data_IF_376649071870
#
_entry.id   IF_376649071870
#
_cell.length_a   1.000
_cell.length_b   1.000
_cell.length_c   1.000
_cell.angle_alpha   90.00
_cell.angle_beta   90.00
_cell.angle_gamma   90.00
#
_symmetry.space_group_name_H-M   'P 1'
#
loop_
_entity.id
_entity.type
_entity.pdbx_description
1 polymer ?
#
# COMPACT_ATOMS: atom_id res chain seq x y z
N UNK A 1 9.63 1.61 15.82
CA UNK A 1 9.14 1.96 14.59
C UNK A 1 9.80 1.05 13.40
N UNK A 2 8.75 0.69 12.71
CA UNK A 2 9.36 -0.54 11.50
C UNK A 2 9.74 0.07 10.50
N UNK A 3 10.91 -0.36 9.45
CA UNK A 3 11.41 0.72 8.73
C UNK A 3 11.60 -0.83 7.55
N UNK A 4 12.26 -0.19 6.25
CA UNK A 4 12.59 -0.90 4.85
C UNK A 4 13.01 -2.49 4.89
N UNK A 5 13.28 -2.80 6.48
CA UNK A 5 14.27 -3.69 7.24
C UNK A 5 12.98 -4.95 7.12
N UNK A 6 11.97 -4.40 8.05
CA UNK A 6 10.42 -5.00 8.13
C UNK A 6 10.38 -5.60 6.78
N UNK A 7 9.39 -4.41 5.92
CA UNK A 7 9.51 -5.00 4.51
C UNK A 7 10.44 -6.25 3.85
N UNK A 8 11.29 -5.54 3.53
CA UNK A 8 12.13 -6.91 2.82
C UNK A 8 12.15 -7.89 3.52
N UNK A 9 12.42 -8.25 4.91
CA UNK A 9 12.23 -9.54 5.52
C UNK A 9 11.00 -9.94 5.53
N UNK A 10 9.38 -9.55 5.52
CA UNK A 10 7.96 -9.95 5.54
C UNK A 10 8.56 -10.83 3.83
N UNK A 11 9.06 -10.16 2.83
CA UNK A 11 8.73 -10.56 1.57
C UNK A 11 9.97 -11.65 1.70
N UNK A 12 11.20 -11.47 1.72
CA UNK A 12 11.89 -12.71 1.94
C UNK A 12 11.54 -13.96 2.78
N UNK A 13 10.69 -13.99 4.00
CA UNK A 13 10.66 -14.93 4.37
C UNK A 13 9.19 -15.86 3.54
N UNK A 14 8.42 -15.17 2.65
CA UNK A 14 7.34 -15.60 1.64
C UNK A 14 8.26 -15.88 0.88
N UNK A 15 9.18 -15.96 0.26
CA UNK A 15 9.81 -15.99 -1.48
C UNK A 15 9.11 -14.96 -2.19
N UNK A 16 8.42 -14.08 -1.81
CA UNK A 16 8.05 -12.99 -3.06
C UNK A 16 9.27 -12.02 -3.59
N UNK A 17 9.48 -12.31 -5.21
CA UNK A 17 10.23 -11.55 -5.78
C UNK A 17 10.31 -10.27 -5.51
N UNK A 18 11.20 -9.09 -5.29
CA UNK A 18 10.84 -7.73 -4.85
C UNK A 18 11.99 -6.82 -5.07
N UNK A 19 12.37 -5.24 -5.35
CA UNK A 19 13.71 -4.71 -4.80
C UNK A 19 12.82 -3.19 -3.95
N UNK A 20 13.93 -2.97 -2.93
CA UNK A 20 13.74 -1.77 -2.38
C UNK A 20 14.78 -0.56 -3.07
N UNK A 21 14.03 0.19 -3.86
CA UNK A 21 14.66 1.17 -4.38
C UNK A 21 15.21 2.39 -3.71
N UNK A 22 16.11 2.68 -3.03
CA UNK A 22 16.34 3.79 -2.43
C UNK A 22 15.74 5.00 -3.38
N UNK A 23 15.58 6.01 -2.48
CA UNK A 23 15.53 7.67 -3.34
C UNK A 23 16.36 8.64 -2.39
N UNK A 24 17.10 9.48 -3.45
CA UNK A 24 17.69 10.63 -2.97
C UNK A 24 16.89 11.23 -2.04
N UNK A 25 16.77 11.50 -1.09
CA UNK A 25 16.51 12.17 0.03
C UNK A 25 14.56 11.71 0.12
N UNK A 26 14.05 12.62 0.79
CA UNK A 26 12.61 12.44 0.70
C UNK A 26 12.08 13.24 -0.29
N UNK A 27 11.37 11.93 -0.81
CA UNK A 27 10.06 12.01 -2.07
C UNK A 27 8.79 12.46 -1.03
N UNK A 28 8.52 13.26 -0.90
CA UNK A 28 6.98 13.34 -0.57
C UNK A 28 6.30 14.67 -1.87
N UNK A 29 5.04 14.27 -1.29
CA UNK A 29 3.74 12.93 -1.34
C UNK A 29 4.31 11.65 -2.15
N UNK A 30 3.65 10.88 -2.08
CA UNK A 30 4.12 10.00 -3.36
C UNK A 30 4.02 10.20 -4.26
N UNK A 31 2.93 10.91 -4.74
CA UNK A 31 2.29 11.26 -5.98
C UNK A 31 3.20 11.62 -6.30
N UNK A 32 3.79 12.55 -6.10
CA UNK A 32 5.13 13.29 -7.10
C UNK A 32 6.28 12.36 -7.55
N UNK A 33 6.39 11.13 -6.84
CA UNK A 33 7.37 10.07 -6.67
C UNK A 33 7.40 9.44 -8.44
N UNK A 34 6.54 9.67 -9.01
CA UNK A 34 6.31 9.11 -10.44
C UNK A 34 7.00 10.38 -11.21
N UNK A 35 7.00 11.64 -10.70
CA UNK A 35 7.65 12.14 -12.08
C UNK A 35 9.25 12.35 -11.37
N UNK A 36 9.65 11.97 -10.41
CA UNK A 36 11.40 11.79 -9.58
C UNK A 36 12.07 11.21 -10.18
N UNK A 37 10.87 10.25 -10.39
CA UNK A 37 11.82 8.33 -10.90
C UNK A 37 11.94 8.06 -12.34
N UNK A 38 11.01 8.89 -12.91
CA UNK A 38 10.38 8.99 -14.49
C UNK A 38 9.47 7.64 -14.96
N UNK A 39 8.72 7.59 -13.64
CA UNK A 39 7.41 6.67 -14.13
C UNK A 39 6.07 7.06 -14.36
N UNK A 40 5.36 6.01 -15.22
CA UNK A 40 3.94 6.40 -15.54
C UNK A 40 3.38 6.60 -14.29
N UNK A 41 2.42 7.89 -13.84
CA UNK A 41 1.67 7.74 -12.32
C UNK A 41 0.94 6.39 -12.35
N UNK A 42 0.26 5.73 -12.60
CA UNK A 42 -0.49 4.96 -12.49
C UNK A 42 0.80 3.90 -12.02
N UNK A 43 1.75 3.46 -11.93
CA UNK A 43 2.11 2.72 -11.43
C UNK A 43 2.90 2.40 -10.25
N UNK A 44 2.06 3.99 -10.05
CA UNK A 44 3.01 4.45 -8.44
C UNK A 44 1.18 4.27 -7.42
N UNK A 45 1.78 3.46 -5.83
CA UNK A 45 0.19 3.38 -5.37
C UNK A 45 1.26 4.26 -3.83
N UNK A 46 -0.38 3.92 -3.09
CA UNK A 46 -0.20 4.67 -1.69
C UNK A 46 -0.97 3.59 -0.85
N UNK A 47 -1.14 3.34 0.06
CA UNK A 47 -1.92 2.33 1.29
C UNK A 47 -2.75 3.60 2.24
N UNK A 48 -4.30 3.25 1.89
CA UNK A 48 -5.26 4.03 2.61
C UNK A 48 -5.92 2.58 4.11
N UNK A 49 -5.65 3.11 4.96
CA UNK A 49 -6.42 1.94 5.87
C UNK A 49 -7.20 2.65 6.00
N UNK A 50 -8.54 1.62 6.29
CA UNK A 50 -10.07 1.82 7.14
C UNK A 50 -10.23 0.89 7.93
N UNK A 51 -11.35 0.97 9.16
CA UNK A 51 -12.01 0.27 10.12
C UNK A 51 -13.29 -0.27 9.44
N UNK A 52 -13.44 -1.46 9.87
CA UNK A 52 -14.61 -1.85 9.68
C UNK A 52 -15.73 -1.69 11.41
N UNK A 53 -16.71 -1.61 11.16
CA UNK A 53 -17.48 -1.62 12.37
C UNK A 53 -17.43 -2.96 12.89
N UNK A 54 -16.98 -3.65 13.19
CA UNK A 54 -16.00 -4.90 13.72
C UNK A 54 -14.80 -4.92 14.63
N UNK A 55 -14.03 -3.82 14.18
CA UNK A 55 -12.65 -3.14 14.40
C UNK A 55 -12.13 -3.51 13.20
N UNK A 56 -12.25 -4.54 12.07
CA UNK A 56 -11.07 -5.42 11.71
C UNK A 56 -10.63 -3.98 10.86
N UNK A 57 -9.56 -4.41 10.03
CA UNK A 57 -8.71 -3.35 9.13
C UNK A 57 -8.64 -3.75 7.59
N UNK A 58 -9.09 -2.92 7.01
CA UNK A 58 -8.92 -2.89 5.61
C UNK A 58 -8.04 -1.62 5.18
N UNK A 59 -6.96 -2.42 3.82
CA UNK A 59 -5.96 -1.75 3.50
C UNK A 59 -6.38 -1.69 1.99
N UNK A 60 -6.09 -0.34 1.72
CA UNK A 60 -6.94 -0.26 0.29
C UNK A 60 -5.86 0.77 -0.31
N UNK A 61 -5.08 -0.20 -1.72
CA UNK A 61 -4.07 -0.08 -1.92
C UNK A 61 -4.64 1.06 -3.45
N UNK A 62 -4.13 1.73 -3.40
CA UNK A 62 -4.47 2.79 -4.45
C UNK A 62 -3.76 3.81 -5.42
N UNK A 63 -3.89 4.36 -6.89
CA UNK A 63 -3.07 4.69 -7.47
C UNK A 63 -2.89 6.06 -6.46
N UNK A 64 -1.51 6.61 -6.30
CA UNK A 64 -0.98 7.83 -5.21
C UNK A 64 -1.69 9.12 -5.82
N UNK A 65 -1.56 9.24 -7.20
CA UNK A 65 -2.94 10.62 -7.48
C UNK A 65 -4.33 10.41 -7.07
N UNK A 66 -5.08 9.18 -6.67
CA UNK A 66 -6.49 9.13 -6.65
C UNK A 66 -6.78 8.64 -5.32
N UNK A 67 -7.98 9.45 -4.57
CA UNK A 67 -8.74 8.91 -3.45
C UNK A 67 -9.09 7.28 -3.35
N UNK A 68 -9.03 7.05 -2.08
CA UNK A 68 -9.69 5.82 -2.32
C UNK A 68 -11.38 6.10 -2.06
N UNK A 69 -12.30 5.33 -2.59
CA UNK A 69 -14.01 5.90 -2.14
C UNK A 69 -14.62 4.89 -1.31
N UNK A 70 -14.49 5.35 -0.14
CA UNK A 70 -15.10 4.49 1.11
C UNK A 70 -16.36 3.54 0.85
N UNK A 71 -17.53 3.89 0.18
CA UNK A 71 -18.07 2.79 -0.60
C UNK A 71 -17.78 1.68 -1.46
N UNK A 72 -16.97 2.44 -2.12
CA UNK A 72 -16.37 0.66 -2.82
C UNK A 72 -15.44 0.60 -2.13
N UNK A 73 -14.82 0.73 -0.82
CA UNK A 73 -13.58 0.10 -0.44
C UNK A 73 -14.78 -0.86 1.16
N UNK A 74 -15.59 -0.20 1.01
CA UNK A 74 -16.80 -1.31 1.82
C UNK A 74 -17.40 -2.29 1.50
N UNK A 75 -17.72 -1.97 0.16
CA UNK A 75 -18.26 -3.17 -0.84
C UNK A 75 -17.19 -4.22 -1.50
N UNK A 76 -16.18 -3.79 -1.23
CA UNK A 76 -14.79 -4.87 -1.47
C UNK A 76 -14.77 -5.78 -0.09
N UNK A 77 -14.23 -4.89 1.41
CA UNK A 77 -13.98 -5.48 2.23
C UNK A 77 -15.19 -5.89 3.00
N UNK A 78 -16.41 -6.54 3.00
CA UNK A 78 -16.93 -6.54 3.58
C UNK A 78 -18.41 -6.23 4.26
N UNK A 79 -18.11 -4.68 4.16
CA UNK A 79 -19.15 -3.79 5.03
C UNK A 79 -18.95 -2.62 4.74
N UNK A 80 -19.44 -1.38 5.50
CA UNK A 80 -19.52 -0.21 5.66
C UNK A 80 -17.67 0.22 6.76
N UNK A 81 -17.62 1.14 6.39
CA UNK A 81 -15.96 1.42 6.74
C UNK A 81 -15.62 2.54 6.86
N UNK A 82 -14.76 3.18 7.61
CA UNK A 82 -14.07 4.65 8.10
C UNK A 82 -12.76 4.32 8.00
N UNK A 83 -12.14 5.62 7.48
CA UNK A 83 -10.87 6.00 7.01
C UNK A 83 -10.07 6.05 8.45
N UNK A 84 -8.96 5.30 8.71
CA UNK A 84 -8.26 5.82 9.64
C UNK A 84 -7.54 6.98 9.84
N UNK A 85 -7.36 8.08 10.86
CA UNK A 85 -6.66 8.80 10.55
C UNK A 85 -5.43 8.31 10.81
N UNK A 86 -4.28 8.95 10.63
CA UNK A 86 -2.76 8.67 10.36
C UNK A 86 -2.26 8.48 11.47
N UNK A 87 -2.72 9.36 12.67
CA UNK A 87 -1.72 8.51 13.89
C UNK A 87 -2.17 7.34 14.44
N UNK A 88 -3.74 6.86 14.27
CA UNK A 88 -4.35 5.81 14.22
C UNK A 88 -3.33 4.20 13.08
N UNK A 89 -3.22 5.29 12.57
CA UNK A 89 -2.60 4.37 11.37
C UNK A 89 -1.28 3.63 11.42
N UNK A 90 -0.60 4.68 12.23
CA UNK A 90 0.53 4.46 13.10
C UNK A 90 0.92 3.53 14.19
N UNK A 91 0.15 4.07 14.86
CA UNK A 91 -0.02 2.90 16.11
C UNK A 91 -0.12 1.70 15.58
N UNK A 92 -1.32 1.46 14.52
CA UNK A 92 -1.54 0.03 14.64
C UNK A 92 -0.36 -0.82 13.71
N UNK A 93 0.13 0.05 12.89
CA UNK A 93 1.12 -0.46 11.75
C UNK A 93 2.80 -0.71 11.96
N UNK A 94 3.30 0.87 12.82
CA UNK A 94 4.23 1.03 12.89
C UNK A 94 5.21 1.84 12.18
N UNK A 95 4.57 2.42 11.26
CA UNK A 95 4.79 2.95 10.07
C UNK A 95 4.17 4.41 10.03
N UNK A 96 5.04 5.58 9.57
CA UNK A 96 4.22 6.48 9.39
C UNK A 96 3.79 6.43 8.07
N UNK A 97 2.26 7.60 8.07
CA UNK A 97 1.76 6.91 6.92
C UNK A 97 2.67 7.75 5.56
N UNK A 98 3.52 8.11 5.13
CA UNK A 98 4.14 8.38 3.86
C UNK A 98 4.82 7.67 3.50
N UNK A 99 5.29 6.22 4.57
CA UNK A 99 6.05 5.54 4.47
C UNK A 99 5.55 4.05 4.35
N UNK A 100 4.02 3.90 4.46
CA UNK A 100 3.23 3.15 4.78
C UNK A 100 3.10 1.62 3.65
N UNK A 101 3.94 0.95 3.88
CA UNK A 101 3.96 -0.10 2.74
C UNK A 101 2.80 -1.29 2.48
N UNK A 102 2.67 -1.61 1.39
CA UNK A 102 1.25 -2.93 1.27
C UNK A 102 1.20 -3.88 1.99
N UNK A 103 2.58 -4.10 2.61
CA UNK A 103 2.89 -5.32 2.74
C UNK A 103 3.61 -5.33 4.67
N UNK A 104 3.67 -6.15 5.38
CA UNK A 104 4.33 -6.17 6.80
C UNK A 104 3.03 -5.57 7.59
N UNK A 105 1.96 -5.38 6.77
CA UNK A 105 0.83 -5.06 8.17
C UNK A 105 0.43 -5.90 9.08
N UNK A 106 -0.75 -5.50 10.32
CA UNK A 106 -0.76 -6.68 11.25
C UNK A 106 -1.26 -7.93 10.43
N UNK A 107 -1.50 -9.10 10.87
CA UNK A 107 -2.16 -9.88 10.11
C UNK A 107 -3.21 -10.36 9.93
N UNK A 108 -3.69 -9.49 10.52
CA UNK A 108 -5.79 -9.82 10.09
C UNK A 108 -6.46 -8.74 9.43
N UNK A 109 -5.20 -8.21 8.89
CA UNK A 109 -5.47 -6.93 7.81
C UNK A 109 -6.41 -7.45 6.40
N UNK A 110 -7.32 -7.16 6.01
CA UNK A 110 -7.64 -7.23 4.53
C UNK A 110 -6.81 -6.73 3.55
N UNK A 111 -6.00 -6.92 2.83
CA UNK A 111 -5.82 -6.21 1.89
C UNK A 111 -6.42 -6.32 0.21
N UNK A 112 -6.68 -5.48 0.05
CA UNK A 112 -7.50 -4.71 -1.52
C UNK A 112 -6.81 -3.97 -2.13
N UNK A 113 -6.75 -4.35 -3.32
CA UNK A 113 -5.80 -3.75 -4.84
C UNK A 113 -6.74 -2.97 -5.80
N UNK A 114 -6.31 -1.87 -6.09
CA UNK A 114 -7.50 -1.61 -7.03
C UNK A 114 -7.10 -1.80 -8.47
N UNK A 115 -8.28 -2.19 -9.38
CA UNK A 115 -8.02 -2.65 -10.91
C UNK A 115 -7.05 -1.89 -11.65
N UNK A 116 -7.22 -0.32 -11.12
CA UNK A 116 -5.98 0.11 -12.00
C UNK A 116 -4.66 -0.16 -11.64
N UNK A 117 -4.73 -0.41 -10.49
CA UNK A 117 -2.49 -1.15 -10.17
C UNK A 117 -2.68 -2.34 -10.40
N UNK A 118 -3.68 -2.99 -10.30
CA UNK A 118 -3.83 -4.61 -10.66
C UNK A 118 -3.30 -4.58 -12.47
N UNK A 119 -3.71 -3.88 -13.19
CA UNK A 119 -3.19 -3.47 -14.57
C UNK A 119 -1.60 -3.40 -15.11
N UNK A 120 -0.86 -2.79 -14.09
CA UNK A 120 -0.28 -2.49 -14.53
C UNK A 120 1.36 -3.29 -14.52
N UNK A 121 1.96 -3.45 -15.56
CA UNK A 121 3.47 -4.57 -15.25
C UNK A 121 4.02 -4.84 -14.00
N UNK A 122 4.46 -3.22 -13.66
CA UNK A 122 5.45 -3.45 -11.88
C UNK A 122 4.74 -2.18 -11.27
N UNK A 123 5.29 -2.17 -10.26
CA UNK A 123 4.42 -1.23 -8.81
C UNK A 123 4.89 -0.94 -7.95
N UNK A 124 4.64 0.41 -7.51
CA UNK A 124 5.98 1.53 -7.27
C UNK A 124 5.09 1.58 -5.24
N UNK A 125 5.59 1.41 -4.50
CA UNK A 125 4.37 1.59 -2.91
C UNK A 125 5.92 2.23 -1.99
N UNK A 126 5.42 3.01 -0.99
CA UNK A 126 6.10 3.23 -0.41
C UNK A 126 6.91 1.61 0.24
N UNK A 127 8.54 2.10 0.82
CA UNK A 127 9.00 1.03 1.52
C UNK A 127 9.14 0.64 2.87
N UNK A 128 8.51 1.60 3.47
CA UNK A 128 8.63 1.57 4.89
C UNK A 128 9.78 2.42 5.38
N UNK A 129 9.95 3.07 5.04
CA UNK A 129 10.68 4.77 5.06
C UNK A 129 10.24 5.50 4.15
N UNK A 130 11.14 6.70 4.29
CA UNK A 130 10.42 7.77 3.53
C UNK A 130 11.60 8.09 2.35
N UNK A 131 12.85 7.34 2.41
CA UNK A 131 13.66 7.24 1.50
C UNK A 131 13.63 5.72 0.79
N UNK A 132 12.75 5.23 0.81
CA UNK A 132 12.67 3.79 0.19
C UNK A 132 11.56 3.55 -0.86
N UNK A 133 11.66 3.27 -1.95
CA UNK A 133 10.53 2.30 -2.50
C UNK A 133 10.44 1.29 -2.85
N UNK A 134 8.96 0.38 -2.90
CA UNK A 134 9.21 -1.34 -2.73
C UNK A 134 8.79 -0.97 -4.57
N UNK A 135 9.33 -1.77 -5.17
CA UNK A 135 9.23 -2.41 -6.67
C UNK A 135 8.80 -3.82 -6.44
N UNK A 136 7.33 -3.98 -7.07
CA UNK A 136 7.07 -5.16 -7.10
C UNK A 136 5.93 -5.27 -8.27
N UNK A 137 6.12 -6.50 -8.83
CA UNK A 137 5.07 -6.92 -9.93
C UNK A 137 3.61 -6.87 -9.02
N UNK A 138 2.52 -6.85 -9.50
CA UNK A 138 1.42 -6.96 -9.02
C UNK A 138 0.90 -8.57 -8.81
N UNK A 139 1.13 -9.75 -9.85
CA UNK A 139 1.22 -10.86 -9.05
C UNK A 139 2.11 -11.22 -8.11
N UNK A 140 3.24 -10.58 -7.70
CA UNK A 140 3.82 -10.97 -6.09
C UNK A 140 3.76 -9.95 -5.51
N UNK A 141 2.41 -9.00 -5.01
CA UNK A 141 2.32 -8.86 -4.51
C UNK A 141 0.92 -9.09 -3.89
N UNK A 142 -0.19 -9.83 -4.88
CA UNK A 142 -1.54 -10.66 -4.51
C UNK A 142 -1.06 -12.05 -3.51
N UNK A 143 0.04 -12.46 -4.31
CA UNK A 143 0.62 -13.70 -3.45
C UNK A 143 0.47 -13.78 -1.95
N UNK A 144 1.84 -12.46 -1.67
CA UNK A 144 2.38 -11.87 -0.91
C UNK A 144 1.13 -11.71 0.58
N UNK A 145 -0.14 -10.89 -0.25
CA UNK A 145 -1.14 -10.80 0.61
C UNK A 145 -2.54 -11.15 0.82
N UNK A 146 -2.05 -12.08 -0.04
CA UNK A 146 -3.54 -12.87 -0.46
C UNK A 146 -4.72 -11.36 -0.68
N UNK A 147 -4.26 -10.88 -1.55
CA UNK A 147 -5.15 -9.21 -1.88
C UNK A 147 -5.94 -9.85 -2.82
N UNK A 148 -7.64 -9.19 -2.78
CA UNK A 148 -8.31 -9.21 -3.77
C UNK A 148 -8.58 -7.67 -4.28
N UNK A 149 -8.50 -8.10 -6.02
CA UNK A 149 -8.78 -6.83 -6.74
C UNK A 149 -10.10 -5.92 -7.12
N UNK A 150 -10.17 -5.18 -6.71
CA UNK A 150 -11.55 -4.40 -7.15
C UNK A 150 -11.41 -2.93 -7.63
N UNK A 151 -12.16 -2.44 -7.59
CA UNK A 151 -12.35 -1.01 -8.18
C UNK A 151 -12.51 -0.40 -7.34
N UNK A 152 -11.80 0.65 -6.44
CA UNK A 152 -11.63 1.18 -5.11
C UNK A 152 -11.70 2.91 -5.40
N UNK A 153 -11.71 3.44 -6.46
CA UNK A 153 -11.53 5.04 -6.76
C UNK A 153 -12.78 4.99 -7.72
N UNK A 154 -13.16 6.44 -7.46
CA UNK A 154 -14.31 6.94 -8.18
C UNK A 154 -13.65 7.08 -10.04
#
# INVERSE_FOLDING_TARGET
MRTAVDVHNYLVERDVPHELVPTQGRVRPPERVAAVLGLEPEQVGRVRLFETMKGGVVAALVPAGLDADPERVGAAGGGEVTELEDERATDLTQFLPEAMPPVALPEDTTTILDERLAAQEVLYFPGGEATSMLKIRPEDLLAATEARVAALTS
#
